data_IF_621575030030
#
_entry.id   IF_621575030030
#
_cell.length_a   1.000
_cell.length_b   1.000
_cell.length_c   1.000
_cell.angle_alpha   90.00
_cell.angle_beta   90.00
_cell.angle_gamma   90.00
#
_symmetry.space_group_name_H-M   'P 1'
#
loop_
_entity.id
_entity.type
_entity.pdbx_description
1 polymer ?
#
# COMPACT_ATOMS: atom_id res chain seq x y z
N UNK A 1 -3.22 13.64 -10.58
CA UNK A 1 -4.33 13.88 -11.35
C UNK A 1 -4.44 15.11 -12.15
N UNK A 2 -3.74 16.53 -11.60
CA UNK A 2 -4.50 17.76 -12.87
C UNK A 2 -3.13 17.31 -14.09
N UNK A 3 -1.61 16.62 -14.13
CA UNK A 3 -0.71 16.81 -14.59
C UNK A 3 -1.46 15.61 -15.66
N UNK A 4 -1.63 14.59 -15.16
CA UNK A 4 -2.52 13.91 -16.52
C UNK A 4 -3.30 14.61 -17.29
N UNK A 5 -4.27 15.12 -17.39
CA UNK A 5 -5.55 16.15 -17.40
C UNK A 5 -4.58 16.60 -18.75
N UNK A 6 -3.60 17.63 -18.40
CA UNK A 6 -2.87 18.47 -19.28
C UNK A 6 -1.95 17.64 -20.58
N UNK A 7 -1.01 15.96 -20.19
CA UNK A 7 -1.08 15.77 -20.83
C UNK A 7 -1.67 14.85 -21.95
N UNK A 8 -2.65 14.36 -21.46
CA UNK A 8 -3.99 13.62 -22.54
C UNK A 8 -4.48 14.54 -23.44
N UNK A 9 -4.47 15.98 -23.24
CA UNK A 9 -4.56 16.82 -24.06
C UNK A 9 -3.95 16.94 -24.94
N UNK A 10 -2.19 16.61 -24.86
CA UNK A 10 -1.64 16.50 -25.81
C UNK A 10 -2.14 16.23 -27.16
N UNK A 11 -2.67 16.85 -28.16
CA UNK A 11 -3.46 15.84 -29.18
C UNK A 11 -2.22 15.41 -30.00
N UNK A 12 -0.93 15.50 -29.92
CA UNK A 12 0.36 14.70 -30.87
C UNK A 12 0.00 13.22 -29.76
N UNK A 13 -0.57 12.60 -28.76
CA UNK A 13 -0.51 11.84 -27.61
C UNK A 13 -1.18 10.75 -28.07
N UNK A 14 -2.90 11.14 -27.95
CA UNK A 14 -3.72 10.15 -28.47
C UNK A 14 -4.00 10.05 -29.85
N UNK A 15 -5.19 9.10 -30.10
CA UNK A 15 -5.54 8.05 -30.76
C UNK A 15 -4.79 6.97 -31.55
N UNK A 16 -4.55 6.18 -32.66
CA UNK A 16 -4.74 5.46 -33.53
C UNK A 16 -3.20 4.73 -33.09
N UNK A 17 -2.93 3.65 -33.07
CA UNK A 17 -1.73 3.30 -32.89
C UNK A 17 -0.80 3.68 -31.56
N UNK A 18 -1.49 3.80 -30.55
CA UNK A 18 -0.63 4.45 -29.21
C UNK A 18 -1.48 3.97 -28.30
N UNK A 19 -0.46 3.75 -27.32
CA UNK A 19 -1.00 2.86 -26.22
C UNK A 19 -0.17 3.58 -25.19
N UNK A 20 -1.88 3.83 -24.17
CA UNK A 20 -1.23 4.39 -22.56
C UNK A 20 -1.48 3.46 -21.60
N UNK A 21 -0.02 3.69 -20.82
CA UNK A 21 0.10 2.73 -19.26
C UNK A 21 -0.14 3.63 -18.64
N UNK A 22 -0.88 4.02 -17.67
CA UNK A 22 -1.20 4.45 -16.62
C UNK A 22 -1.15 4.28 -15.02
N UNK A 23 -0.62 4.82 -14.35
CA UNK A 23 -1.29 4.43 -12.87
C UNK A 23 -2.13 4.81 -12.36
N UNK A 24 -2.84 4.20 -10.83
CA UNK A 24 -3.94 4.55 -10.97
C UNK A 24 -4.65 6.21 -10.46
N UNK A 25 -3.26 7.03 -10.18
CA UNK A 25 -3.66 8.69 -9.80
C UNK A 25 -4.04 8.93 -10.95
N UNK A 26 -3.16 8.91 -12.16
CA UNK A 26 -3.59 9.61 -13.59
C UNK A 26 -4.94 9.29 -14.01
N UNK A 27 -5.29 7.65 -13.86
CA UNK A 27 -6.56 7.18 -14.54
C UNK A 27 -7.83 7.62 -13.80
N UNK A 28 -7.56 8.56 -12.79
CA UNK A 28 -8.67 9.28 -12.61
C UNK A 28 -8.83 10.79 -13.04
N UNK A 29 -8.13 11.01 -13.79
CA UNK A 29 -8.11 11.82 -15.01
C UNK A 29 -9.76 11.73 -15.15
N UNK A 30 -10.38 13.23 -15.80
CA UNK A 30 -11.74 12.96 -16.62
C UNK A 30 -11.46 12.96 -18.16
N UNK A 31 -10.28 13.13 -18.67
CA UNK A 31 -10.13 13.30 -20.53
C UNK A 31 -9.26 11.99 -20.27
N UNK A 32 -9.21 10.99 -19.71
CA UNK A 32 -8.32 9.67 -19.89
C UNK A 32 -9.03 9.05 -21.29
N UNK A 33 -7.94 8.80 -22.17
CA UNK A 33 -8.09 8.53 -23.73
C UNK A 33 -8.49 7.20 -23.71
N UNK A 34 -9.42 6.71 -24.60
CA UNK A 34 -10.11 5.27 -25.04
C UNK A 34 -8.61 3.84 -25.27
N UNK A 35 -8.59 3.35 -25.03
CA UNK A 35 -8.34 1.88 -24.70
C UNK A 35 -6.66 2.52 -23.63
N UNK A 36 -6.64 3.83 -22.93
CA UNK A 36 -5.94 3.46 -21.86
C UNK A 36 -6.17 2.24 -20.76
N UNK A 37 -4.79 1.71 -20.37
CA UNK A 37 -4.63 0.61 -19.56
C UNK A 37 -3.78 1.15 -17.99
N UNK A 38 -4.95 1.10 -17.05
CA UNK A 38 -4.50 1.23 -15.69
C UNK A 38 -4.56 0.20 -14.52
N UNK A 39 -3.60 0.77 -13.47
CA UNK A 39 -3.31 -0.01 -12.95
C UNK A 39 -4.30 0.34 -11.66
N UNK A 40 -5.01 -0.74 -10.90
CA UNK A 40 -5.68 -0.17 -9.62
C UNK A 40 -5.33 -1.40 -8.74
N UNK A 41 -5.30 -0.76 -7.49
CA UNK A 41 -5.50 -1.50 -5.85
C UNK A 41 -6.14 -2.10 -5.76
N UNK A 42 -6.44 -3.38 -6.20
CA UNK A 42 -7.51 -4.90 -5.17
C UNK A 42 -8.32 -4.49 -4.31
N UNK A 43 -7.21 -4.07 -3.55
CA UNK A 43 -7.58 -3.82 -1.93
C UNK A 43 -8.43 -3.16 -1.61
N UNK A 44 -9.64 -3.36 -0.70
CA UNK A 44 -10.33 -2.95 -0.07
C UNK A 44 -9.84 -1.94 1.24
N UNK A 45 -10.62 -0.97 2.10
CA UNK A 45 -10.01 -0.43 3.33
C UNK A 45 -10.59 -1.99 4.18
N UNK A 46 -10.79 -2.56 3.96
CA UNK A 46 -11.80 -3.97 4.94
C UNK A 46 -10.80 -4.83 4.58
N UNK A 47 -10.48 -5.34 3.53
CA UNK A 47 -9.74 -6.21 3.65
C UNK A 47 -7.74 -5.85 3.73
N UNK A 48 -7.68 -4.76 3.67
CA UNK A 48 -6.02 -3.82 4.83
C UNK A 48 -5.98 -3.89 5.79
N UNK A 49 -7.50 -3.61 6.42
CA UNK A 49 -7.86 -3.57 8.09
C UNK A 49 -7.48 -5.01 8.27
N UNK A 50 -7.86 -6.07 7.86
CA UNK A 50 -7.80 -7.52 7.90
C UNK A 50 -6.39 -7.72 7.96
N UNK A 51 -5.75 -7.48 6.51
CA UNK A 51 -4.29 -7.92 6.78
C UNK A 51 -3.63 -6.91 7.71
N UNK A 52 -3.65 -5.61 8.35
CA UNK A 52 -3.22 -4.71 9.29
C UNK A 52 -3.19 -5.78 10.67
N UNK A 53 -4.20 -6.13 11.00
CA UNK A 53 -4.56 -7.03 12.26
C UNK A 53 -4.03 -8.16 11.98
N UNK A 54 -3.78 -9.05 11.05
CA UNK A 54 -3.39 -10.07 11.04
C UNK A 54 -1.72 -10.08 11.80
N UNK A 55 -0.80 -9.40 11.31
CA UNK A 55 0.54 -9.13 10.77
C UNK A 55 0.74 -8.66 12.55
N UNK A 56 -0.44 -7.79 13.09
CA UNK A 56 -0.01 -6.60 14.47
C UNK A 56 -0.53 -7.92 15.21
N UNK A 57 -1.04 -9.14 15.21
CA UNK A 57 -1.30 -10.39 16.34
C UNK A 57 -0.20 -10.92 16.56
N UNK A 58 0.25 -11.56 14.83
CA UNK A 58 1.85 -12.24 14.72
C UNK A 58 2.90 -11.51 15.36
N UNK A 59 2.87 -10.48 15.48
CA UNK A 59 4.13 -9.19 16.33
C UNK A 59 3.68 -9.16 17.65
N UNK A 60 2.33 -9.35 18.28
CA UNK A 60 2.13 -9.17 19.85
C UNK A 60 2.49 -10.26 20.14
N UNK A 61 2.43 -11.90 19.53
CA UNK A 61 2.65 -12.96 20.19
C UNK A 61 4.08 -12.88 20.31
N UNK A 62 5.25 -12.34 19.60
CA UNK A 62 6.32 -12.08 19.80
C UNK A 62 6.48 -11.32 20.71
N UNK A 63 6.18 -10.10 20.87
CA UNK A 63 6.40 -9.07 22.51
C UNK A 63 5.72 -10.19 23.47
N UNK A 64 5.10 -11.19 23.16
CA UNK A 64 4.59 -11.61 24.63
C UNK A 64 5.65 -12.60 25.09
N UNK A 65 6.33 -13.17 23.96
CA UNK A 65 7.30 -14.22 24.01
C UNK A 65 8.46 -13.60 24.91
N UNK A 66 8.68 -12.52 24.68
CA UNK A 66 9.85 -11.92 25.54
C UNK A 66 9.88 -11.86 26.97
N UNK A 67 11.16 -12.60 27.80
CA UNK A 67 10.91 -12.91 29.42
C UNK A 67 10.91 -11.36 30.08
N UNK A 68 9.97 -10.61 30.01
CA UNK A 68 10.03 -8.85 30.35
C UNK A 68 8.71 -8.48 30.16
N UNK A 69 8.28 -7.41 31.07
CA UNK A 69 7.42 -6.54 31.02
C UNK A 69 7.54 -5.50 30.06
N UNK A 70 6.24 -5.46 28.71
CA UNK A 70 6.77 -4.85 27.86
C UNK A 70 5.77 -3.56 28.41
N UNK A 71 6.42 -2.61 28.43
CA UNK A 71 5.25 -1.12 28.74
C UNK A 71 5.32 -0.35 27.50
N UNK A 72 4.78 0.18 26.72
CA UNK A 72 4.27 1.37 25.49
C UNK A 72 4.23 2.47 26.69
N UNK A 73 4.39 3.72 26.00
CA UNK A 73 4.38 4.91 26.70
C UNK A 73 2.96 5.65 26.84
N UNK A 74 2.19 5.85 27.69
CA UNK A 74 0.72 6.35 27.92
C UNK A 74 1.22 7.47 26.83
N UNK A 75 1.78 8.20 26.56
CA UNK A 75 1.35 9.73 25.90
C UNK A 75 2.89 10.04 25.25
N UNK A 76 3.12 11.44 24.83
CA UNK A 76 4.39 11.29 23.72
C UNK A 76 5.16 12.85 24.97
N UNK A 77 5.55 12.35 25.96
CA UNK A 77 6.03 13.18 26.86
C UNK A 77 7.56 13.06 26.95
N UNK A 78 8.58 14.01 27.30
CA UNK A 78 9.87 14.17 27.52
C UNK A 78 10.25 12.50 27.93
N UNK A 79 9.31 11.79 28.59
CA UNK A 79 10.20 10.65 29.26
C UNK A 79 9.75 9.36 27.93
N UNK A 80 8.94 9.93 27.27
CA UNK A 80 8.68 8.60 26.26
C UNK A 80 9.73 8.32 25.29
N UNK A 81 10.50 9.57 25.02
CA UNK A 81 11.36 9.37 24.02
C UNK A 81 12.99 8.72 24.80
N UNK A 82 13.39 8.38 25.97
CA UNK A 82 13.98 8.00 26.58
C UNK A 82 13.54 6.18 27.67
N UNK A 83 12.16 6.49 27.21
CA UNK A 83 11.79 4.74 27.26
C UNK A 83 11.91 3.44 26.66
N UNK A 84 12.31 2.31 27.04
CA UNK A 84 13.37 0.89 26.41
C UNK A 84 12.07 0.86 25.53
N UNK A 85 10.73 1.26 25.53
CA UNK A 85 9.53 1.46 24.73
C UNK A 85 9.95 1.84 23.11
N UNK A 86 10.68 3.36 23.00
CA UNK A 86 10.98 3.81 21.90
C UNK A 86 12.65 3.69 21.61
N UNK A 87 13.55 3.03 22.17
CA UNK A 87 14.71 2.61 22.00
C UNK A 87 15.00 1.29 21.88
N UNK A 88 13.54 0.13 22.02
CA UNK A 88 14.17 -1.13 21.72
C UNK A 88 12.74 -1.53 21.54
N UNK A 89 11.49 -1.96 22.79
CA UNK A 89 10.06 -3.13 21.99
C UNK A 89 9.59 -2.30 20.96
N UNK A 90 9.90 -1.32 20.80
CA UNK A 90 8.71 -0.66 20.01
C UNK A 90 9.69 -1.04 17.98
N UNK A 91 10.97 -0.97 18.20
CA UNK A 91 11.38 -1.24 17.40
C UNK A 91 11.58 -2.81 16.64
N UNK A 92 11.72 -3.27 18.12
CA UNK A 92 11.65 -4.92 17.72
C UNK A 92 10.39 -5.20 17.58
N UNK A 93 8.85 -4.49 17.54
CA UNK A 93 7.64 -4.78 17.21
C UNK A 93 7.68 -4.72 15.55
N UNK A 94 7.67 -3.53 15.80
CA UNK A 94 8.29 -2.84 14.04
C UNK A 94 8.76 -4.23 13.24
N UNK A 95 9.92 -4.49 13.21
CA UNK A 95 10.89 -5.58 12.82
C UNK A 95 9.84 -6.82 12.86
N UNK A 96 9.36 -7.12 13.68
CA UNK A 96 8.49 -8.25 14.03
C UNK A 96 6.83 -7.81 12.43
N UNK A 97 6.40 -6.65 13.30
CA UNK A 97 5.70 -6.66 11.76
C UNK A 97 5.97 -7.29 10.14
N UNK A 98 7.53 -6.15 10.25
CA UNK A 98 7.69 -5.93 8.57
C UNK A 98 8.09 -7.61 8.63
N UNK A 99 8.56 -8.37 9.14
CA UNK A 99 9.21 -10.01 9.54
C UNK A 99 7.62 -10.98 9.17
N UNK A 100 6.36 -10.52 9.15
CA UNK A 100 5.27 -11.15 8.93
C UNK A 100 5.25 -11.52 7.52
N UNK A 101 5.53 -12.62 7.21
CA UNK A 101 5.43 -12.83 5.28
C UNK A 101 4.30 -14.16 6.11
N UNK A 102 2.86 -14.17 4.82
CA UNK A 102 1.97 -15.39 4.37
C UNK A 102 1.95 -14.70 3.15
N UNK A 103 0.99 -15.65 2.29
CA UNK A 103 0.58 -15.46 0.81
C UNK A 103 -0.05 -14.31 0.59
N UNK A 104 -0.57 -13.51 1.75
CA UNK A 104 -1.67 -12.11 1.33
C UNK A 104 -0.79 -10.68 1.71
N UNK A 105 0.76 -11.05 2.17
CA UNK A 105 1.04 -10.44 3.21
C UNK A 105 2.77 -10.35 3.55
N UNK A 106 3.25 -9.21 2.73
CA UNK A 106 5.06 -9.69 2.50
C UNK A 106 5.27 -8.02 2.83
N UNK A 107 7.07 -7.96 3.10
CA UNK A 107 7.22 -6.64 3.44
C UNK A 107 8.70 -6.95 2.52
N UNK A 108 8.74 -5.78 2.35
CA UNK A 108 10.59 -5.41 1.81
C UNK A 108 11.51 -5.16 2.98
N UNK A 109 12.62 -4.86 2.54
CA UNK A 109 13.76 -4.64 3.18
C UNK A 109 13.59 -3.37 4.32
N UNK A 110 12.96 -2.60 3.64
CA UNK A 110 12.69 -1.24 4.14
C UNK A 110 11.05 -1.57 5.05
N UNK A 111 10.41 -2.39 5.09
CA UNK A 111 9.12 -2.54 5.68
C UNK A 111 7.94 -1.98 4.78
N UNK A 112 8.30 -1.93 3.43
CA UNK A 112 7.35 -1.57 2.35
C UNK A 112 6.51 -2.71 2.59
N UNK A 113 4.68 -2.42 1.98
CA UNK A 113 4.40 -4.04 1.72
C UNK A 113 4.12 -4.07 0.54
N UNK A 114 4.77 -5.16 -0.27
CA UNK A 114 4.91 -5.16 -1.47
C UNK A 114 4.00 -6.61 -2.07
N UNK A 115 3.27 -7.46 -1.24
CA UNK A 115 2.41 -8.29 -1.38
C UNK A 115 0.91 -7.69 -1.92
N UNK A 116 0.74 -7.31 -2.69
CA UNK A 116 -0.64 -6.19 -2.93
C UNK A 116 -1.05 -7.24 -4.46
N UNK A 117 -2.35 -7.25 -4.63
CA UNK A 117 -2.79 -7.24 -5.98
C UNK A 117 -3.71 -6.05 -6.50
N UNK A 118 -3.62 -6.24 -7.97
CA UNK A 118 -3.55 -4.81 -8.83
C UNK A 118 -4.86 -5.58 -9.91
N UNK A 119 -6.13 -5.06 -9.96
CA UNK A 119 -6.80 -4.98 -11.50
C UNK A 119 -6.21 -4.06 -12.16
N UNK A 120 -5.97 -4.85 -13.37
CA UNK A 120 -5.85 -3.94 -14.85
C UNK A 120 -7.13 -4.03 -15.48
N UNK A 121 -7.70 -2.62 -15.73
CA UNK A 121 -8.93 -2.48 -16.27
C UNK A 121 -7.92 -1.62 -17.39
N UNK A 122 -8.82 -1.33 -18.50
CA UNK A 122 -8.77 -0.96 -20.05
C UNK A 122 -10.09 0.04 -19.59
N UNK A 123 -9.83 1.28 -19.90
CA UNK A 123 -10.83 2.68 -20.16
C UNK A 123 -11.89 2.19 -21.74
N UNK A 124 -12.63 2.54 -22.18
CA UNK A 124 -13.55 2.14 -23.09
C UNK A 124 -15.10 2.56 -22.74
N UNK A 125 -15.30 3.83 -22.91
CA UNK A 125 -15.97 4.94 -22.52
C UNK A 125 -16.63 4.10 -20.93
N UNK A 126 -15.27 4.59 -19.59
CA UNK A 126 -15.80 3.82 -18.60
C UNK A 126 -14.55 2.29 -17.99
N UNK A 127 -13.76 2.59 -17.04
CA UNK A 127 -13.06 1.06 -16.94
C UNK A 127 -14.24 -0.28 -16.74
N UNK A 128 -13.43 -1.30 -17.40
CA UNK A 128 -13.57 -2.83 -17.48
C UNK A 128 -12.25 -3.28 -16.87
N UNK A 129 -12.61 -4.10 -16.19
CA UNK A 129 -11.57 -5.18 -15.66
C UNK A 129 -11.28 -6.00 -16.85
N UNK A 130 -9.83 -5.97 -17.15
CA UNK A 130 -9.50 -7.10 -18.01
C UNK A 130 -8.40 -8.18 -17.76
N UNK A 131 -8.08 -7.84 -16.63
CA UNK A 131 -7.20 -8.72 -15.73
C UNK A 131 -6.52 -8.22 -14.25
N UNK A 132 -5.55 -9.03 -13.68
CA UNK A 132 -5.44 -9.37 -12.03
C UNK A 132 -3.43 -9.77 -12.01
N UNK A 133 -3.28 -8.97 -11.68
CA UNK A 133 -1.48 -9.36 -11.33
C UNK A 133 -1.44 -9.53 -9.54
#
# INVERSE_FOLDING_TARGET
KPHAIMIFSAAEMTGKQKVWIVNEDASKASNVPDGAIASRLSQTPLSALRSSFASIKSSLEFLDSLDETVKPPSGCGKDAVHSKWATDHGLQLLRAICSTSTSKITFNERCERISVDYDILNYNEGYKEVGAL
#
